data_IF_600780312475
#
_entry.id   IF_600780312475
#
_cell.length_a   1.000
_cell.length_b   1.000
_cell.length_c   1.000
_cell.angle_alpha   90.00
_cell.angle_beta   90.00
_cell.angle_gamma   90.00
#
_symmetry.space_group_name_H-M   'P 1'
#
loop_
_entity.id
_entity.type
_entity.pdbx_description
1 polymer ?
#
# COMPACT_ATOMS: atom_id res chain seq x y z
N UNK A 1 53.47 -24.72 -8.40
CA UNK A 1 53.13 -23.26 -8.21
C UNK A 1 52.06 -22.53 -7.48
N UNK A 2 52.20 -22.19 -6.44
CA UNK A 2 51.04 -21.39 -5.62
C UNK A 2 50.74 -20.09 -6.05
N UNK A 3 49.96 -19.71 -6.49
CA UNK A 3 49.93 -18.39 -6.93
C UNK A 3 48.37 -17.52 -5.86
N UNK A 4 49.50 -16.96 -4.65
CA UNK A 4 48.71 -16.17 -3.52
C UNK A 4 47.72 -15.25 -3.94
N UNK A 5 46.26 -15.41 -4.11
CA UNK A 5 45.36 -14.07 -4.14
C UNK A 5 44.83 -13.23 -3.52
N UNK A 6 45.57 -12.09 -3.16
CA UNK A 6 45.23 -10.91 -1.53
C UNK A 6 43.65 -10.56 -2.22
N UNK A 7 42.72 -11.04 -2.18
CA UNK A 7 41.40 -10.08 -1.79
C UNK A 7 41.18 -9.05 -0.92
N UNK A 8 41.58 -8.44 -1.07
CA UNK A 8 41.04 -6.86 -0.24
C UNK A 8 39.42 -6.82 -0.63
N UNK A 9 39.04 -6.83 0.69
CA UNK A 9 37.96 -6.69 1.27
C UNK A 9 37.73 -5.24 1.59
N UNK A 10 36.78 -4.65 0.50
CA UNK A 10 35.92 -3.46 0.45
C UNK A 10 34.95 -3.51 0.95
N UNK A 11 34.98 -3.10 2.47
CA UNK A 11 33.60 -3.15 3.20
C UNK A 11 33.18 -1.77 2.57
N UNK A 12 32.64 -1.38 1.86
CA UNK A 12 31.52 -0.63 1.43
C UNK A 12 30.64 -0.51 2.44
N UNK A 13 30.27 0.24 3.64
CA UNK A 13 29.29 1.08 4.12
C UNK A 13 28.59 1.81 3.55
N UNK A 14 27.96 1.74 2.82
CA UNK A 14 26.66 2.89 2.12
C UNK A 14 25.07 2.72 3.29
N UNK A 15 25.33 2.55 4.55
CA UNK A 15 24.28 3.87 4.90
C UNK A 15 24.23 5.25 4.86
N UNK A 16 23.14 5.19 3.64
CA UNK A 16 22.89 6.24 2.83
C UNK A 16 21.24 6.48 3.29
N UNK A 17 20.76 6.94 4.44
CA UNK A 17 18.84 7.34 4.88
C UNK A 17 18.48 8.02 3.53
N UNK A 18 17.79 6.73 2.88
CA UNK A 18 16.68 7.53 1.92
C UNK A 18 15.50 8.58 2.79
N UNK A 19 16.02 9.33 2.57
CA UNK A 19 15.05 10.32 3.17
C UNK A 19 15.25 12.00 2.44
N UNK A 20 14.79 11.84 1.33
CA UNK A 20 14.62 13.35 0.82
C UNK A 20 13.92 13.00 -0.94
N UNK A 21 13.23 11.81 -1.30
CA UNK A 21 12.86 12.07 -2.35
C UNK A 21 11.42 12.35 -2.38
N UNK A 22 11.28 14.02 -2.74
CA UNK A 22 10.12 14.57 -2.70
C UNK A 22 8.65 13.69 -4.56
N UNK A 23 8.22 12.91 -3.88
CA UNK A 23 7.35 12.42 -4.85
C UNK A 23 5.91 13.13 -4.93
N UNK A 24 4.99 13.48 -5.76
CA UNK A 24 3.61 14.25 -6.00
C UNK A 24 2.53 13.57 -7.03
N UNK A 25 1.58 14.06 -6.91
CA UNK A 25 0.56 13.59 -8.04
C UNK A 25 0.18 14.79 -9.07
N UNK A 26 1.29 15.62 -8.73
CA UNK A 26 0.89 16.80 -10.05
C UNK A 26 1.53 16.42 -11.54
N UNK A 27 0.97 16.56 -12.75
CA UNK A 27 1.66 16.53 -13.87
C UNK A 27 2.79 17.65 -14.32
N UNK A 28 3.94 17.32 -13.15
CA UNK A 28 5.44 18.08 -13.24
C UNK A 28 6.21 16.91 -13.03
N UNK A 29 7.47 17.65 -12.20
CA UNK A 29 8.89 17.12 -11.98
C UNK A 29 8.67 15.83 -11.29
N UNK A 30 8.25 15.57 -9.82
CA UNK A 30 7.68 15.01 -9.03
C UNK A 30 6.33 13.93 -9.31
N UNK A 31 5.64 13.82 -10.45
CA UNK A 31 4.63 13.51 -10.80
C UNK A 31 4.53 11.99 -10.83
N UNK A 32 3.14 11.30 -11.03
CA UNK A 32 3.86 9.93 -11.20
C UNK A 32 3.94 9.54 -12.49
N UNK A 33 4.17 10.22 -13.71
CA UNK A 33 4.79 9.82 -14.88
C UNK A 33 6.16 9.72 -14.80
N UNK A 34 6.78 10.62 -13.86
CA UNK A 34 8.49 10.79 -13.41
C UNK A 34 8.63 10.26 -12.38
N UNK A 35 8.08 9.14 -11.41
CA UNK A 35 8.78 8.66 -10.02
C UNK A 35 9.33 7.97 -10.13
N UNK A 36 9.29 6.80 -11.53
CA UNK A 36 10.93 6.31 -11.72
C UNK A 36 12.36 7.02 -11.81
N UNK A 37 12.49 8.11 -11.96
CA UNK A 37 13.33 9.26 -11.97
C UNK A 37 13.57 9.39 -10.65
N UNK A 38 13.31 9.38 -9.54
CA UNK A 38 13.25 10.17 -8.63
C UNK A 38 14.11 9.70 -7.08
N UNK A 39 14.02 8.15 -7.82
CA UNK A 39 14.61 7.36 -6.66
C UNK A 39 15.17 6.13 -7.16
N UNK A 40 16.19 5.32 -7.16
CA UNK A 40 16.45 4.05 -7.48
C UNK A 40 16.00 3.11 -7.56
N UNK A 41 15.23 2.94 -6.01
CA UNK A 41 14.42 2.01 -5.62
C UNK A 41 13.16 2.54 -6.13
N UNK A 42 12.54 3.39 -6.96
CA UNK A 42 11.46 3.68 -7.67
C UNK A 42 11.30 2.93 -9.40
N UNK A 43 12.11 3.04 -9.47
CA UNK A 43 12.81 2.45 -11.12
C UNK A 43 11.24 1.13 -11.60
N UNK A 44 11.01 0.71 -10.52
CA UNK A 44 9.62 -0.55 -10.58
C UNK A 44 8.76 0.21 -11.30
N UNK A 45 8.73 1.16 -10.89
CA UNK A 45 6.83 2.50 -11.08
C UNK A 45 7.19 2.60 -12.53
N UNK A 46 8.04 2.17 -13.62
CA UNK A 46 8.04 2.04 -14.88
C UNK A 46 8.53 0.76 -15.65
N UNK A 47 9.50 0.39 -14.65
CA UNK A 47 9.96 -1.32 -15.31
C UNK A 47 8.90 -2.91 -14.72
N UNK A 48 8.15 -2.30 -14.15
CA UNK A 48 7.14 -3.27 -13.13
C UNK A 48 6.12 -3.56 -14.24
N UNK A 49 5.61 -5.10 -14.34
CA UNK A 49 4.81 -5.42 -15.34
C UNK A 49 3.64 -5.51 -14.82
N UNK A 50 3.46 -5.87 -13.40
CA UNK A 50 2.26 -5.73 -12.46
C UNK A 50 2.08 -4.59 -11.21
N UNK A 51 2.37 -3.26 -12.09
CA UNK A 51 1.98 -2.05 -11.31
C UNK A 51 0.24 -2.20 -11.32
N UNK A 52 -0.14 -1.38 -10.09
CA UNK A 52 -1.06 -0.80 -9.63
C UNK A 52 -1.47 0.51 -9.44
N UNK A 53 -2.59 1.48 -9.51
CA UNK A 53 -3.79 0.68 -10.02
C UNK A 53 -4.34 -0.04 -11.77
N UNK A 54 -5.27 -0.38 -11.85
CA UNK A 54 -5.83 -0.97 -12.95
C UNK A 54 -6.88 -0.32 -13.04
N UNK A 55 -7.09 -0.73 -14.46
CA UNK A 55 -9.27 -0.71 -14.60
C UNK A 55 -9.89 -2.42 -14.44
N UNK A 56 -10.48 -2.58 -13.89
CA UNK A 56 -11.05 -4.11 -13.44
C UNK A 56 -12.18 -4.21 -14.39
N UNK A 57 -12.17 -4.72 -15.48
CA UNK A 57 -12.72 -4.77 -16.68
C UNK A 57 -12.88 -6.65 -17.26
N UNK A 58 -12.26 -7.84 -16.99
CA UNK A 58 -11.91 -8.68 -17.10
C UNK A 58 -11.42 -9.87 -16.03
N UNK A 59 -12.66 -10.48 -15.93
CA UNK A 59 -13.00 -11.24 -14.67
C UNK A 59 -13.05 -12.49 -14.90
N UNK A 60 -13.00 -13.64 -13.95
CA UNK A 60 -13.21 -14.66 -14.17
C UNK A 60 -14.19 -15.13 -12.69
N UNK A 61 -15.32 -16.25 -12.91
CA UNK A 61 -16.20 -16.57 -11.90
C UNK A 61 -15.52 -17.98 -11.53
N UNK A 62 -15.89 -18.28 -10.11
CA UNK A 62 -15.48 -19.50 -9.46
C UNK A 62 -16.58 -20.26 -8.31
N UNK A 63 -16.71 -21.38 -7.98
CA UNK A 63 -17.69 -21.75 -6.95
C UNK A 63 -16.92 -22.57 -5.83
N UNK A 64 -15.69 -21.89 -5.74
CA UNK A 64 -14.76 -22.15 -5.12
C UNK A 64 -15.03 -21.57 -3.41
N UNK A 65 -14.73 -22.65 -2.67
CA UNK A 65 -15.37 -21.66 -1.21
C UNK A 65 -13.75 -20.92 -0.91
N UNK A 66 -14.31 -19.96 0.06
CA UNK A 66 -13.83 -18.52 0.41
C UNK A 66 -12.30 -19.52 1.07
N UNK A 67 -11.10 -18.52 0.47
CA UNK A 67 -9.82 -18.93 1.35
C UNK A 67 -9.32 -17.55 2.16
N UNK A 68 -10.33 -16.41 2.21
CA UNK A 68 -9.76 -14.82 3.23
C UNK A 68 -11.25 -14.77 4.34
N UNK A 69 -10.74 -14.61 4.93
CA UNK A 69 -11.53 -14.80 6.64
C UNK A 69 -11.13 -13.21 7.21
N UNK A 70 -11.91 -12.35 7.76
CA UNK A 70 -11.81 -11.34 8.46
C UNK A 70 -12.20 -11.38 10.60
N UNK A 71 -10.58 -11.09 10.58
CA UNK A 71 -10.48 -10.76 12.14
C UNK A 71 -10.36 -9.59 12.86
N UNK A 72 -11.24 -9.00 12.30
CA UNK A 72 -11.00 -7.82 12.68
C UNK A 72 -12.07 -7.44 14.18
N UNK A 73 -11.73 -6.81 15.03
CA UNK A 73 -12.80 -6.33 16.15
C UNK A 73 -12.22 -4.77 16.18
N UNK A 74 -13.12 -4.23 17.07
CA UNK A 74 -13.18 -2.48 17.41
C UNK A 74 -11.96 -2.19 17.75
N UNK A 75 -10.81 -1.43 17.10
CA UNK A 75 -9.59 -0.77 17.35
C UNK A 75 -9.80 0.59 17.64
N UNK A 76 -9.12 1.10 18.84
CA UNK A 76 -8.59 2.49 18.31
C UNK A 76 -7.81 2.99 17.73
N UNK A 77 -7.49 4.08 16.76
CA UNK A 77 -6.46 4.07 15.94
C UNK A 77 -5.06 4.44 16.99
N UNK A 78 -3.99 3.93 16.82
CA UNK A 78 -2.62 4.23 17.11
C UNK A 78 -2.27 6.02 17.20
N UNK A 79 -2.15 6.28 15.95
CA UNK A 79 -2.16 7.42 15.88
C UNK A 79 -3.40 7.61 14.14
N UNK A 80 -3.77 8.63 13.97
CA UNK A 80 -4.17 9.48 13.05
C UNK A 80 -3.29 10.82 12.55
N UNK A 81 -2.84 10.89 11.24
CA UNK A 81 -2.06 12.00 10.55
C UNK A 81 -1.82 11.93 9.13
N UNK A 82 -1.25 13.07 8.61
CA UNK A 82 -1.43 13.22 7.29
C UNK A 82 -0.51 13.02 7.06
N UNK A 83 -0.31 12.21 5.94
CA UNK A 83 1.75 11.44 5.55
C UNK A 83 0.88 10.74 4.09
N UNK A 84 2.45 10.93 3.72
CA UNK A 84 2.26 10.24 1.68
C UNK A 84 1.20 10.69 0.76
N UNK A 85 0.60 12.11 1.24
CA UNK A 85 -0.35 13.02 0.50
C UNK A 85 -1.66 12.40 0.78
N UNK A 86 -1.78 11.16 1.81
CA UNK A 86 -3.29 11.00 2.93
C UNK A 86 -3.38 11.17 3.58
N UNK A 87 -4.80 11.24 4.38
CA UNK A 87 -4.85 10.87 5.80
C UNK A 87 -4.71 9.47 5.94
N UNK A 88 -4.03 8.84 6.88
CA UNK A 88 -3.59 8.08 7.82
C UNK A 88 -4.19 7.47 8.90
N UNK A 89 -4.76 6.28 9.46
CA UNK A 89 -4.96 5.78 10.39
C UNK A 89 -4.50 4.46 11.05
N UNK A 90 -3.05 4.45 11.54
CA UNK A 90 -2.38 3.21 11.72
C UNK A 90 -2.86 2.76 13.04
N UNK A 91 -2.82 1.18 13.56
CA UNK A 91 -3.80 -0.02 14.49
C UNK A 91 -2.47 -0.40 15.12
N UNK A 92 -2.73 -0.97 16.20
CA UNK A 92 -1.32 -1.56 17.30
C UNK A 92 -2.09 -3.31 16.03
N UNK A 93 -1.45 -3.80 16.60
CA UNK A 93 -1.64 -5.51 15.70
C UNK A 93 -2.00 -6.76 16.11
N UNK A 94 -3.23 -6.61 16.54
CA UNK A 94 -4.37 -7.08 17.10
C UNK A 94 -5.26 -7.71 15.57
N UNK A 95 -5.76 -6.51 14.69
CA UNK A 95 -6.30 -7.04 13.53
C UNK A 95 -5.82 -7.41 12.72
N UNK A 96 -6.70 -8.36 11.92
CA UNK A 96 -5.79 -9.45 10.80
C UNK A 96 -6.74 -10.01 9.88
N UNK A 97 -6.37 -10.19 8.88
CA UNK A 97 -6.92 -10.83 7.70
C UNK A 97 -6.22 -12.33 7.72
N UNK A 98 -6.81 -13.24 7.51
CA UNK A 98 -6.43 -14.65 7.18
C UNK A 98 -6.39 -14.81 5.87
N UNK A 99 -5.81 -14.92 4.92
CA UNK A 99 -6.04 -15.47 3.78
C UNK A 99 -4.72 -16.86 3.23
N UNK A 100 -5.48 -17.80 2.81
CA UNK A 100 -4.91 -19.35 2.69
C UNK A 100 -4.15 -19.44 3.86
N UNK A 101 -4.84 -19.51 4.87
CA UNK A 101 -3.90 -20.36 6.46
C UNK A 101 -3.02 -18.95 7.17
N UNK A 102 -2.73 -18.34 6.34
CA UNK A 102 -1.73 -17.30 6.88
C UNK A 102 -2.81 -15.89 7.13
N UNK A 103 -1.84 -15.20 8.37
CA UNK A 103 -2.38 -14.07 8.99
C UNK A 103 -1.62 -12.85 8.51
N UNK A 104 -2.65 -12.19 8.08
CA UNK A 104 -2.01 -10.44 7.64
C UNK A 104 -2.21 -9.71 8.53
N UNK A 105 -1.52 -8.99 9.08
CA UNK A 105 -1.64 -7.95 10.61
C UNK A 105 -1.99 -6.48 9.95
N UNK A 106 -3.17 -5.92 9.89
CA UNK A 106 -3.42 -5.31 9.74
C UNK A 106 -2.55 -3.55 10.08
N UNK A 107 -1.90 -2.79 9.26
CA UNK A 107 -0.91 -2.11 9.45
C UNK A 107 -1.76 -0.46 9.63
N UNK A 108 -2.42 -0.29 8.45
CA UNK A 108 -3.03 1.01 9.05
C UNK A 108 -4.51 1.11 7.67
N UNK A 109 -5.18 2.12 7.70
CA UNK A 109 -6.13 2.42 6.69
C UNK A 109 -5.20 3.99 6.33
N UNK A 110 -5.85 3.83 4.76
CA UNK A 110 -5.34 5.15 4.63
C UNK A 110 -6.32 5.58 3.14
N UNK A 111 -6.73 6.97 2.76
CA UNK A 111 -7.53 7.12 1.80
C UNK A 111 -7.30 7.54 0.45
N UNK A 112 -7.87 7.72 -0.83
CA UNK A 112 -7.63 8.36 -1.80
C UNK A 112 -8.63 8.94 -2.94
N UNK A 113 -8.59 9.93 -3.24
CA UNK A 113 -9.47 10.72 -3.92
C UNK A 113 -9.25 11.50 -5.27
N UNK A 114 -9.57 10.51 -6.47
CA UNK A 114 -10.77 9.85 -5.83
C UNK A 114 -10.18 8.28 -5.94
N UNK A 115 -11.15 7.35 -6.47
CA UNK A 115 -10.64 6.01 -6.27
C UNK A 115 -9.75 5.74 -6.88
N UNK A 116 -8.39 4.57 -6.89
CA UNK A 116 -7.17 4.25 -8.02
C UNK A 116 -7.99 3.81 -8.54
N UNK A 117 -8.65 2.76 -8.07
CA UNK A 117 -9.03 0.96 -8.88
C UNK A 117 -10.42 1.59 -10.06
N UNK A 118 -10.33 1.33 -10.86
CA UNK A 118 -11.79 1.47 -11.83
C UNK A 118 -12.33 0.14 -11.96
N UNK A 119 -13.42 0.18 -11.59
CA UNK A 119 -14.31 -1.26 -12.32
C UNK A 119 -15.01 -0.73 -13.33
N UNK A 120 -15.20 -1.64 -14.38
CA UNK A 120 -15.67 -1.43 -16.06
C UNK A 120 -15.54 -0.25 -16.26
N UNK A 121 -14.94 0.61 -16.36
CA UNK A 121 -14.44 1.67 -16.48
C UNK A 121 -14.83 3.08 -15.57
N UNK A 122 -15.73 2.79 -14.44
CA UNK A 122 -16.28 3.49 -13.35
C UNK A 122 -15.47 3.85 -11.91
N UNK A 123 -15.18 4.98 -11.78
CA UNK A 123 -14.48 5.35 -10.56
C UNK A 123 -15.40 5.64 -9.40
N UNK A 124 -14.81 6.01 -8.78
CA UNK A 124 -15.81 6.13 -7.36
C UNK A 124 -14.93 7.91 -6.65
N UNK A 125 -15.85 8.58 -5.91
CA UNK A 125 -15.16 9.97 -5.33
C UNK A 125 -14.32 9.67 -4.22
N UNK A 126 -13.66 8.66 -3.14
CA UNK A 126 -13.11 8.10 -2.30
C UNK A 126 -12.66 6.53 -2.43
N UNK A 127 -11.56 5.86 -1.76
CA UNK A 127 -11.80 4.49 -2.01
C UNK A 127 -10.61 4.66 -0.29
N UNK A 128 -11.10 3.51 0.71
CA UNK A 128 -9.94 3.48 1.50
C UNK A 128 -9.20 1.83 1.16
N UNK A 129 -7.69 2.16 1.85
CA UNK A 129 -6.99 0.81 1.36
C UNK A 129 -6.65 0.73 2.65
N UNK A 130 -7.15 -0.97 3.09
CA UNK A 130 -6.52 -1.47 4.28
C UNK A 130 -5.29 -2.20 3.81
N UNK A 131 -4.12 -1.67 4.43
CA UNK A 131 -3.09 -2.44 4.29
C UNK A 131 -2.66 -3.48 5.38
N UNK A 132 -2.54 -4.73 5.13
CA UNK A 132 -1.53 -5.56 6.06
C UNK A 132 -0.33 -5.98 5.04
N UNK A 133 0.31 -6.65 6.18
CA UNK A 133 1.25 -7.61 5.68
C UNK A 133 1.49 -8.66 6.84
N UNK A 134 1.58 -10.16 6.50
CA UNK A 134 2.31 -10.94 7.18
C UNK A 134 3.47 -11.58 7.83
N UNK A 135 3.90 -12.61 8.12
CA UNK A 135 4.89 -12.33 9.59
C UNK A 135 5.94 -12.33 8.47
N UNK A 136 6.16 -12.95 7.01
CA UNK A 136 7.34 -12.75 6.26
C UNK A 136 7.53 -11.76 5.16
N UNK A 137 6.45 -10.28 5.54
CA UNK A 137 6.53 -8.93 5.28
C UNK A 137 6.09 -9.23 3.79
N UNK A 138 5.29 -9.55 3.41
CA UNK A 138 4.27 -10.24 1.91
C UNK A 138 3.18 -9.26 2.45
N UNK A 139 2.69 -8.61 1.52
CA UNK A 139 1.58 -7.42 1.24
C UNK A 139 0.46 -8.04 0.85
N UNK A 140 -0.40 -7.49 1.91
CA UNK A 140 -2.62 -7.95 1.70
C UNK A 140 -2.91 -6.10 1.71
N UNK A 141 -3.26 -5.89 0.25
CA UNK A 141 -4.10 -4.57 0.34
C UNK A 141 -5.57 -4.96 -0.33
N UNK A 142 -6.64 -4.26 1.05
CA UNK A 142 -8.17 -4.58 0.36
C UNK A 142 -8.30 -2.97 0.19
N UNK A 143 -8.71 -2.92 -0.76
CA UNK A 143 -9.59 -1.43 -1.36
C UNK A 143 -11.19 -1.74 -1.67
N UNK A 144 -11.45 -0.77 -0.66
CA UNK A 144 -13.11 -0.08 -0.99
C UNK A 144 -13.23 0.84 -1.56
N UNK A 145 -14.49 1.22 -2.62
CA UNK A 145 -14.63 2.33 -2.90
C UNK A 145 -16.06 2.81 -2.03
N UNK A 146 -15.98 4.56 -1.78
CA UNK A 146 -17.01 4.82 -1.28
C UNK A 146 -17.91 5.15 -2.09
N UNK A 147 -19.17 5.66 -2.24
CA UNK A 147 -20.23 6.85 -2.88
C UNK A 147 -20.74 7.92 -1.71
N UNK A 148 -20.85 9.15 -2.58
CA UNK A 148 -21.58 9.93 -1.96
C UNK A 148 -23.29 9.70 -1.61
N UNK A 149 -23.15 9.57 -0.34
CA UNK A 149 -24.24 9.50 0.34
C UNK A 149 -24.53 10.07 2.19
N UNK A 150 -25.54 9.28 2.65
CA UNK A 150 -25.70 9.93 4.31
C UNK A 150 -24.16 9.55 4.82
N UNK A 151 -24.06 10.39 5.36
CA UNK A 151 -22.99 10.21 6.97
C UNK A 151 -22.60 8.74 7.01
N UNK A 152 -21.39 8.41 7.35
CA UNK A 152 -21.10 6.85 7.60
C UNK A 152 -20.39 7.26 9.14
N UNK A 153 -20.67 6.52 9.75
CA UNK A 153 -20.52 6.84 11.61
C UNK A 153 -19.17 6.19 11.86
N UNK A 154 -18.58 5.12 10.84
CA UNK A 154 -17.29 4.79 11.19
C UNK A 154 -16.15 5.59 10.56
N UNK A 155 -16.48 6.58 9.64
CA UNK A 155 -15.35 7.46 9.94
C UNK A 155 -14.91 8.46 10.75
N UNK A 156 -16.07 8.99 11.56
CA UNK A 156 -16.04 9.89 12.71
C UNK A 156 -14.90 9.85 13.52
N UNK A 157 -14.05 8.64 13.87
CA UNK A 157 -12.62 7.70 14.85
C UNK A 157 -12.33 8.89 14.32
N UNK A 158 -11.74 8.45 13.09
CA UNK A 158 -10.61 8.88 11.75
C UNK A 158 -10.66 10.09 11.42
N UNK A 159 -12.09 11.06 11.08
CA UNK A 159 -11.95 12.55 11.53
C UNK A 159 -11.86 13.18 12.62
N UNK A 160 -12.32 12.63 13.85
CA UNK A 160 -12.15 13.59 15.22
C UNK A 160 -10.70 13.11 15.53
N UNK A 161 -10.06 12.41 15.56
CA UNK A 161 -8.90 11.66 15.88
C UNK A 161 -7.53 12.75 15.50
#
# INVERSE_FOLDING_TARGET
MKKTFLIALALATSLIGTENTKWDYKNKENGPHRWDKLHKDFEVCKSGKSQSPINIEHYYHTQDKTDLQFKYAASKPKAVFFTHHTLKASFEPTNHINYRGHDYVLDNVHFHAPMEFLINNKTRPLSAHFVHKDAKGRLLVLAIGFEERKENPNLNPILEG
#
